data_IF_032342890333
#
_entry.id   IF_032342890333
#
_cell.length_a   1.000
_cell.length_b   1.000
_cell.length_c   1.000
_cell.angle_alpha   90.00
_cell.angle_beta   90.00
_cell.angle_gamma   90.00
#
_symmetry.space_group_name_H-M   'P 1'
#
loop_
_entity.id
_entity.type
_entity.pdbx_description
1 polymer ?
#
# COMPACT_ATOMS: atom_id res chain seq x y z
N UNK A 1 36.47 -56.97 24.52
CA UNK A 1 37.10 -58.00 25.36
C UNK A 1 37.94 -57.90 25.77
N UNK A 2 38.15 -58.39 27.12
CA UNK A 2 37.66 -58.22 28.20
C UNK A 2 38.31 -57.37 29.63
N UNK A 3 37.36 -56.85 30.51
CA UNK A 3 37.17 -56.75 31.74
C UNK A 3 38.98 -56.50 32.35
N UNK A 4 38.61 -55.69 33.32
CA UNK A 4 38.75 -55.49 34.79
C UNK A 4 37.94 -54.73 35.77
N UNK A 5 36.91 -55.66 36.42
CA UNK A 5 36.44 -54.49 37.76
C UNK A 5 37.02 -54.69 38.45
N UNK A 6 36.55 -53.80 39.70
CA UNK A 6 37.03 -53.97 41.41
C UNK A 6 37.58 -52.23 41.68
N UNK A 7 37.49 -52.27 43.13
CA UNK A 7 36.48 -52.00 44.05
C UNK A 7 36.32 -50.80 44.77
N UNK A 8 35.68 -50.49 45.59
CA UNK A 8 35.40 -49.30 46.65
C UNK A 8 36.25 -48.97 47.71
N UNK A 9 36.62 -47.56 47.46
CA UNK A 9 36.83 -46.63 48.82
C UNK A 9 38.04 -46.88 50.02
N UNK A 10 38.45 -46.20 50.59
CA UNK A 10 37.87 -45.21 51.60
C UNK A 10 38.89 -43.88 51.63
N UNK A 11 38.11 -42.65 51.90
CA UNK A 11 38.48 -41.47 52.82
C UNK A 11 39.25 -40.90 53.17
N UNK A 12 40.21 -39.63 52.98
CA UNK A 12 40.52 -38.72 53.66
C UNK A 12 40.14 -37.10 52.95
N UNK A 13 40.26 -36.38 54.47
CA UNK A 13 40.23 -34.71 54.21
C UNK A 13 41.60 -34.27 52.58
N UNK A 14 40.97 -32.58 52.72
CA UNK A 14 40.22 -32.16 53.40
C UNK A 14 40.50 -30.82 52.10
N UNK A 15 39.71 -30.00 51.54
CA UNK A 15 39.78 -28.65 51.44
C UNK A 15 38.59 -27.72 50.97
N UNK A 16 38.99 -26.73 51.94
CA UNK A 16 38.78 -25.38 51.37
C UNK A 16 37.43 -24.08 51.01
N UNK A 17 36.61 -23.67 51.62
CA UNK A 17 35.90 -22.16 51.05
C UNK A 17 34.56 -22.79 50.76
N UNK A 18 33.83 -22.33 52.28
CA UNK A 18 32.66 -21.83 52.11
C UNK A 18 32.78 -20.20 51.33
N UNK A 19 31.49 -20.29 50.14
CA UNK A 19 30.75 -18.96 50.41
C UNK A 19 29.49 -19.31 49.34
N UNK A 20 28.73 -19.65 50.11
CA UNK A 20 27.11 -19.29 49.93
C UNK A 20 26.91 -17.52 49.52
N UNK A 21 26.40 -17.79 47.89
CA UNK A 21 25.81 -16.15 48.08
C UNK A 21 24.13 -16.85 47.31
N UNK A 22 23.39 -16.60 47.86
CA UNK A 22 22.35 -16.12 48.28
C UNK A 22 22.21 -15.08 47.92
N UNK A 23 21.83 -14.63 46.64
CA UNK A 23 21.60 -13.20 45.85
C UNK A 23 20.02 -13.15 46.48
N UNK A 24 19.69 -12.25 46.87
CA UNK A 24 17.74 -12.04 46.79
C UNK A 24 17.91 -11.12 46.05
N UNK A 25 17.07 -10.96 45.03
CA UNK A 25 17.20 -9.55 44.27
C UNK A 25 15.99 -9.18 44.68
N UNK A 26 16.02 -7.59 44.90
CA UNK A 26 14.49 -6.84 45.51
C UNK A 26 13.76 -7.22 44.73
N UNK A 27 12.16 -6.88 44.99
CA UNK A 27 10.85 -7.05 44.45
C UNK A 27 10.94 -6.14 43.35
N UNK A 28 11.26 -5.00 43.11
CA UNK A 28 11.96 -3.83 42.29
C UNK A 28 12.21 -4.33 41.14
N UNK A 29 13.20 -4.93 41.27
CA UNK A 29 14.26 -5.51 40.34
C UNK A 29 13.76 -6.14 39.22
N UNK A 30 13.11 -7.16 39.27
CA UNK A 30 12.10 -8.50 38.79
C UNK A 30 10.57 -7.86 38.42
N UNK A 31 10.14 -6.79 38.64
CA UNK A 31 9.18 -5.98 38.19
C UNK A 31 9.80 -4.98 36.88
N UNK A 32 10.53 -4.73 36.89
CA UNK A 32 11.37 -4.10 36.03
C UNK A 32 11.98 -4.55 34.91
N UNK A 33 12.16 -6.02 35.27
CA UNK A 33 13.17 -7.32 34.25
C UNK A 33 11.54 -7.77 33.39
N UNK A 34 10.66 -7.88 34.36
CA UNK A 34 8.99 -8.71 33.95
C UNK A 34 8.75 -7.26 33.00
N UNK A 35 8.69 -6.23 33.23
CA UNK A 35 8.00 -5.19 32.07
C UNK A 35 8.60 -4.89 31.03
N UNK A 36 10.00 -5.09 31.05
CA UNK A 36 10.91 -5.25 29.82
C UNK A 36 11.25 -6.41 28.77
N UNK A 37 10.75 -7.21 29.47
CA UNK A 37 10.52 -8.65 28.74
C UNK A 37 8.92 -8.71 28.50
N UNK A 38 8.11 -8.31 28.76
CA UNK A 38 6.49 -7.53 28.13
C UNK A 38 6.84 -6.71 26.96
N UNK A 39 7.52 -5.57 27.28
CA UNK A 39 7.88 -4.77 26.03
C UNK A 39 8.83 -5.20 24.90
N UNK A 40 9.47 -6.22 24.94
CA UNK A 40 9.94 -6.82 23.94
C UNK A 40 9.42 -7.76 23.70
N UNK A 41 8.02 -8.38 24.10
CA UNK A 41 7.14 -9.29 23.65
C UNK A 41 6.06 -8.45 22.38
N UNK A 42 6.04 -7.23 22.88
CA UNK A 42 5.00 -6.11 22.18
C UNK A 42 5.49 -5.81 20.78
N UNK A 43 6.35 -6.04 20.51
CA UNK A 43 6.71 -5.67 18.85
C UNK A 43 6.25 -6.69 18.11
N UNK A 44 4.95 -7.08 18.33
CA UNK A 44 4.48 -7.78 17.18
C UNK A 44 4.80 -6.76 15.26
N UNK A 45 5.82 -7.07 15.17
CA UNK A 45 6.47 -6.47 14.21
C UNK A 45 5.26 -7.39 12.84
N UNK A 46 4.18 -6.54 12.25
CA UNK A 46 3.12 -7.40 11.95
C UNK A 46 3.59 -8.34 10.44
N UNK A 47 3.50 -8.93 10.46
CA UNK A 47 4.78 -9.95 9.58
C UNK A 47 3.79 -9.94 8.38
N UNK A 48 4.67 -9.90 7.49
CA UNK A 48 3.83 -10.09 5.64
C UNK A 48 3.72 -11.64 5.73
N UNK A 49 2.15 -12.21 5.61
CA UNK A 49 1.85 -13.35 5.56
C UNK A 49 1.33 -13.84 4.39
N UNK A 50 0.97 -12.79 3.45
CA UNK A 50 0.20 -12.90 2.09
C UNK A 50 1.57 -13.26 1.40
N UNK A 51 1.86 -14.51 0.82
CA UNK A 51 2.76 -14.59 -0.18
C UNK A 51 2.31 -14.36 -1.93
N UNK A 52 1.42 -14.03 -1.69
CA UNK A 52 1.15 -13.52 -3.02
C UNK A 52 1.39 -12.57 -3.87
N UNK A 53 1.68 -12.80 -4.79
CA UNK A 53 2.62 -11.66 -5.77
C UNK A 53 2.23 -10.44 -7.01
N UNK A 54 1.46 -11.67 -7.42
CA UNK A 54 0.79 -11.85 -8.57
C UNK A 54 -0.76 -10.94 -8.43
N UNK A 55 -0.80 -9.63 -8.83
CA UNK A 55 -2.35 -8.86 -8.96
C UNK A 55 -3.36 -9.77 -9.35
N UNK A 56 -3.15 -10.99 -10.65
CA UNK A 56 -4.11 -11.82 -10.87
C UNK A 56 -4.56 -13.26 -10.12
N UNK A 57 -3.79 -13.54 -8.74
CA UNK A 57 -4.29 -14.36 -8.07
C UNK A 57 -4.64 -14.11 -6.72
N UNK A 58 -5.71 -14.84 -6.67
CA UNK A 58 -7.15 -14.78 -5.62
C UNK A 58 -5.85 -15.03 -3.93
N UNK A 59 -6.34 -14.48 -2.98
CA UNK A 59 -5.71 -14.49 -1.97
C UNK A 59 -6.90 -14.22 -0.97
N UNK A 60 -6.56 -14.38 0.09
CA UNK A 60 -7.32 -13.22 1.84
C UNK A 60 -5.88 -12.93 2.46
N UNK A 61 -6.24 -11.56 2.77
CA UNK A 61 -5.08 -10.79 3.64
C UNK A 61 -5.81 -10.76 5.41
N UNK A 62 -4.64 -10.63 6.29
CA UNK A 62 -4.83 -9.95 7.67
C UNK A 62 -4.12 -8.64 7.35
N UNK A 63 -4.81 -7.56 8.24
CA UNK A 63 -4.10 -6.29 8.74
C UNK A 63 -2.64 -6.49 8.58
N UNK A 64 -1.97 -5.34 8.05
CA UNK A 64 -0.72 -5.38 7.57
C UNK A 64 0.44 -6.75 6.90
N UNK A 65 -0.73 -7.03 6.42
CA UNK A 65 -0.22 -8.32 5.01
C UNK A 65 0.43 -7.03 3.98
N UNK A 66 1.75 -7.27 2.41
CA UNK A 66 1.25 -6.67 1.36
C UNK A 66 0.04 -7.40 0.38
N UNK A 67 -0.39 -6.50 -0.12
CA UNK A 67 -1.36 -6.99 -1.10
C UNK A 67 -1.32 -6.25 -2.51
N UNK A 68 -1.08 -7.82 -3.16
CA UNK A 68 -0.89 -7.14 -4.65
C UNK A 68 -2.11 -6.75 -5.80
N UNK A 69 -2.06 -5.59 -6.25
CA UNK A 69 -3.09 -5.12 -7.06
C UNK A 69 -2.48 -4.70 -8.38
N UNK A 70 -3.50 -4.75 -9.15
CA UNK A 70 -2.66 -3.75 -10.45
C UNK A 70 -3.51 -2.51 -11.15
N UNK A 71 -2.62 -1.83 -11.78
CA UNK A 71 -3.85 -0.38 -12.36
C UNK A 71 -3.17 -1.04 -14.08
N UNK A 72 -4.35 -0.70 -14.85
CA UNK A 72 -4.09 -1.29 -16.10
C UNK A 72 -4.60 0.45 -16.60
N UNK A 73 -3.70 0.56 -17.74
CA UNK A 73 -4.05 1.74 -18.78
C UNK A 73 -4.23 1.56 -20.14
N UNK A 74 -5.15 1.77 -20.93
CA UNK A 74 -5.66 1.62 -21.96
C UNK A 74 -7.04 2.83 -22.19
N UNK A 75 -7.43 2.44 -23.68
CA UNK A 75 -8.02 3.31 -24.06
C UNK A 75 -9.85 2.30 -23.16
N UNK A 76 -11.10 3.29 -23.40
CA UNK A 76 -11.83 2.97 -22.45
C UNK A 76 -12.75 1.89 -22.95
N UNK A 77 -12.89 1.51 -24.28
CA UNK A 77 -13.35 0.45 -24.74
C UNK A 77 -12.49 -0.63 -24.51
N UNK A 78 -11.52 -0.76 -24.31
CA UNK A 78 -10.46 -1.82 -24.16
C UNK A 78 -10.98 -2.72 -22.59
N UNK A 79 -10.87 -2.03 -21.94
CA UNK A 79 -11.77 -2.40 -20.67
C UNK A 79 -13.73 -3.57 -21.14
N UNK A 80 -13.73 -3.90 -21.94
CA UNK A 80 -15.01 -3.84 -22.21
C UNK A 80 -15.12 -5.00 -23.40
N UNK A 81 -15.93 -6.18 -23.21
CA UNK A 81 -15.64 -7.36 -24.13
C UNK A 81 -17.53 -7.19 -24.50
N UNK A 82 -17.60 -7.67 -25.86
CA UNK A 82 -18.85 -7.17 -26.75
C UNK A 82 -19.01 -5.49 -26.77
N UNK A 83 -18.78 -4.67 -26.34
CA UNK A 83 -19.14 -2.92 -25.53
C UNK A 83 -19.53 -3.02 -24.82
N UNK A 84 -20.56 -3.75 -23.72
CA UNK A 84 -21.37 -3.90 -22.72
C UNK A 84 -20.48 -4.50 -21.69
N UNK A 85 -20.21 -5.51 -21.53
CA UNK A 85 -19.65 -6.01 -19.62
C UNK A 85 -18.04 -5.69 -19.82
N UNK A 86 -17.96 -4.88 -18.85
CA UNK A 86 -16.37 -4.55 -18.35
C UNK A 86 -15.69 -5.84 -18.06
N UNK A 87 -14.64 -6.49 -18.12
CA UNK A 87 -14.02 -7.47 -17.71
C UNK A 87 -13.12 -6.89 -16.97
N UNK A 88 -12.66 -7.80 -15.87
CA UNK A 88 -10.94 -7.73 -15.03
C UNK A 88 -10.02 -7.95 -15.98
N UNK A 89 -8.93 -6.68 -15.40
CA UNK A 89 -7.60 -6.58 -16.94
C UNK A 89 -6.95 -8.47 -16.59
N UNK A 90 -7.26 -9.22 -15.80
CA UNK A 90 -7.35 -10.61 -15.47
C UNK A 90 -7.37 -11.47 -16.71
N UNK A 91 -8.78 -10.86 -17.45
CA UNK A 91 -9.52 -11.93 -18.06
C UNK A 91 -8.59 -11.60 -19.37
N UNK A 92 -8.55 -13.10 -19.65
CA UNK A 92 -7.35 -13.51 -21.28
C UNK A 92 -8.63 -12.75 -22.62
N UNK A 93 -9.85 -12.60 -22.36
CA UNK A 93 -10.86 -11.91 -23.41
C UNK A 93 -10.56 -10.40 -23.93
N UNK A 94 -9.94 -9.81 -22.76
CA UNK A 94 -9.09 -8.50 -23.16
C UNK A 94 -7.94 -8.68 -23.84
N UNK A 95 -7.35 -7.51 -24.98
CA UNK A 95 -6.14 -8.18 -25.45
C UNK A 95 -5.49 -7.02 -24.87
N UNK A 96 -5.24 -7.16 -23.81
CA UNK A 96 -4.55 -5.48 -23.01
C UNK A 96 -3.24 -5.72 -23.15
N UNK A 97 -2.70 -7.11 -22.95
CA UNK A 97 -1.24 -7.51 -23.29
C UNK A 97 -0.61 -6.91 -24.50
N UNK A 98 -1.63 -6.60 -25.68
CA UNK A 98 -0.79 -5.83 -27.26
C UNK A 98 -1.37 -4.12 -26.86
N UNK A 99 -2.11 -3.74 -26.10
CA UNK A 99 -2.42 -2.52 -25.75
C UNK A 99 -2.47 -1.48 -25.09
N UNK A 100 -2.25 -2.18 -23.79
CA UNK A 100 -1.95 -1.51 -22.58
C UNK A 100 -0.99 -1.40 -21.99
N UNK A 101 -0.79 -0.71 -21.02
CA UNK A 101 0.71 -0.73 -20.27
C UNK A 101 0.03 -0.65 -18.49
N UNK A 102 1.09 -1.40 -17.65
CA UNK A 102 0.60 -2.51 -16.25
C UNK A 102 1.61 -1.41 -15.27
N UNK A 103 0.92 -1.25 -14.29
CA UNK A 103 1.40 -0.73 -13.17
C UNK A 103 0.77 -2.01 -11.82
N UNK A 104 2.11 -2.37 -11.30
CA UNK A 104 1.67 -3.22 -10.29
C UNK A 104 2.07 -2.65 -8.77
N UNK A 105 1.33 -2.79 -7.85
CA UNK A 105 1.54 -2.71 -6.55
C UNK A 105 1.25 -3.62 -5.22
N UNK A 106 2.04 -3.75 -4.40
CA UNK A 106 1.94 -4.47 -3.07
C UNK A 106 2.26 -3.54 -1.93
N UNK A 107 0.96 -2.35 -1.41
CA UNK A 107 0.77 -1.92 -0.27
C UNK A 107 0.62 -2.65 1.09
N UNK A 108 1.07 -2.37 2.14
CA UNK A 108 0.65 -3.29 3.67
C UNK A 108 -0.79 -2.77 3.63
N UNK A 109 -1.31 -3.59 4.01
CA UNK A 109 -3.09 -3.12 4.27
C UNK A 109 -3.06 -2.54 5.14
N UNK A 110 -4.39 -1.59 5.70
CA UNK A 110 -4.44 -0.99 6.82
C UNK A 110 -3.37 0.32 7.10
N UNK A 111 -2.00 0.39 5.97
CA UNK A 111 -1.49 1.80 6.32
C UNK A 111 -1.69 2.55 4.79
N UNK A 112 -2.13 3.98 5.52
CA UNK A 112 -2.17 4.90 3.91
C UNK A 112 -1.13 5.01 3.79
N UNK A 113 -1.04 4.86 2.07
CA UNK A 113 -0.13 4.72 1.37
C UNK A 113 -0.10 6.17 -0.03
N UNK A 114 0.96 6.42 -0.47
CA UNK A 114 0.50 6.89 -1.62
C UNK A 114 1.66 6.39 -2.26
N UNK A 115 0.44 5.67 -3.68
CA UNK A 115 1.31 5.88 -4.61
C UNK A 115 1.92 6.30 -5.66
N UNK A 116 2.90 6.27 -6.63
CA UNK A 116 3.27 7.14 -7.63
C UNK A 116 3.46 6.12 -8.60
N UNK A 117 2.82 6.83 -9.83
CA UNK A 117 3.09 6.16 -11.31
C UNK A 117 3.86 7.25 -12.04
N UNK A 118 5.14 7.20 -12.47
CA UNK A 118 5.97 8.36 -12.84
C UNK A 118 5.11 8.18 -14.26
N UNK A 119 5.33 10.11 -14.61
CA UNK A 119 4.91 10.24 -16.24
C UNK A 119 6.02 10.83 -17.24
N UNK A 120 7.08 11.35 -16.72
CA UNK A 120 7.80 12.25 -16.74
C UNK A 120 8.96 11.12 -17.45
N UNK A 121 9.21 10.12 -17.15
CA UNK A 121 10.23 9.43 -18.14
C UNK A 121 9.73 7.54 -18.61
N UNK A 122 9.27 7.72 -19.85
CA UNK A 122 8.97 6.26 -20.77
C UNK A 122 7.53 6.33 -20.48
N UNK A 123 6.75 6.47 -19.66
CA UNK A 123 5.41 6.37 -19.77
C UNK A 123 4.36 8.12 -19.80
N UNK A 124 3.59 7.31 -20.75
CA UNK A 124 2.23 8.80 -21.35
C UNK A 124 1.01 8.27 -20.85
N UNK A 125 0.21 8.62 -20.00
CA UNK A 125 -1.20 8.04 -20.14
C UNK A 125 -1.82 8.49 -20.98
N UNK A 126 -1.25 9.55 -21.86
CA UNK A 126 -2.39 9.90 -22.74
C UNK A 126 -2.05 9.66 -23.78
N UNK A 127 -0.95 8.90 -24.16
CA UNK A 127 -0.43 7.18 -25.40
C UNK A 127 -1.24 6.43 -25.11
N UNK A 128 -1.10 5.86 -24.08
CA UNK A 128 -1.51 4.55 -22.79
C UNK A 128 -3.46 4.95 -22.93
N UNK A 129 -3.76 5.20 -23.91
CA UNK A 129 -5.09 5.59 -24.01
C UNK A 129 -6.46 6.24 -22.87
N UNK A 130 -5.28 6.77 -21.90
CA UNK A 130 -6.26 8.19 -21.49
C UNK A 130 -6.75 7.16 -20.53
N UNK A 131 -7.40 6.51 -20.03
CA UNK A 131 -8.26 5.59 -18.73
C UNK A 131 -7.11 4.49 -18.01
N UNK A 132 -7.78 4.65 -17.11
CA UNK A 132 -7.16 3.18 -16.10
C UNK A 132 -8.11 2.22 -15.14
N UNK A 133 -8.25 1.36 -15.24
CA UNK A 133 -8.69 0.57 -13.98
C UNK A 133 -7.91 -0.46 -13.30
N UNK A 134 -8.15 -0.08 -11.76
CA UNK A 134 -7.36 -0.77 -10.75
C UNK A 134 -8.12 -2.25 -10.59
N UNK A 135 -7.61 -3.22 -10.44
CA UNK A 135 -7.76 -4.53 -10.12
C UNK A 135 -7.44 -5.60 -9.47
N UNK A 136 -7.77 -6.53 -9.27
CA UNK A 136 -6.97 -7.97 -8.21
C UNK A 136 -7.82 -9.21 -7.99
N UNK A 137 -7.03 -10.40 -8.59
CA UNK A 137 -8.10 -11.42 -8.59
C UNK A 137 -8.27 -12.09 -10.08
N UNK A 138 -8.49 -13.44 -9.97
CA UNK A 138 -9.15 -14.29 -10.99
C UNK A 138 -10.52 -14.76 -11.01
N UNK A 139 -10.34 -15.77 -10.10
CA UNK A 139 -11.31 -16.10 -9.63
C UNK A 139 -12.74 -15.38 -8.71
N UNK A 140 -11.93 -14.47 -8.13
CA UNK A 140 -13.13 -13.31 -7.73
C UNK A 140 -12.73 -12.02 -7.45
N UNK A 141 -12.21 -12.00 -9.37
CA UNK A 141 -11.58 -10.91 -9.63
C UNK A 141 -12.53 -9.32 -9.11
N UNK A 142 -11.99 -8.50 -8.57
CA UNK A 142 -12.53 -7.59 -8.25
C UNK A 142 -11.71 -6.50 -9.14
N UNK A 143 -12.49 -5.65 -9.47
CA UNK A 143 -11.99 -4.77 -10.63
C UNK A 143 -13.05 -3.15 -10.03
N UNK A 144 -12.39 -1.80 -10.63
CA UNK A 144 -12.83 -0.84 -10.69
C UNK A 144 -13.87 -0.35 -11.78
N UNK A 145 -14.76 1.00 -11.85
CA UNK A 145 -14.64 1.22 -13.03
C UNK A 145 -14.19 1.96 -13.34
N UNK A 146 -13.81 1.68 -15.11
CA UNK A 146 -12.61 2.79 -15.66
C UNK A 146 -12.90 4.34 -15.46
N UNK A 147 -11.94 4.93 -14.81
CA UNK A 147 -11.15 6.72 -14.70
C UNK A 147 -10.74 6.85 -15.88
N UNK A 148 -10.97 8.70 -16.35
CA UNK A 148 -10.19 9.66 -17.34
C UNK A 148 -9.17 9.38 -16.48
N UNK A 149 -7.68 9.24 -16.84
CA UNK A 149 -7.18 9.93 -16.33
C UNK A 149 -6.27 10.81 -17.35
N UNK A 150 -6.02 11.17 -18.91
CA UNK A 150 -4.96 12.04 -19.21
C UNK A 150 -5.43 11.88 -20.94
N UNK A 151 -5.46 12.78 -21.61
CA UNK A 151 -5.85 12.97 -22.87
C UNK A 151 -5.13 14.21 -23.49
N UNK A 152 -5.23 14.66 -24.72
CA UNK A 152 -4.31 15.79 -25.25
C UNK A 152 -4.37 17.15 -24.93
N UNK A 153 -5.70 17.32 -23.81
CA UNK A 153 -6.02 18.51 -23.25
C UNK A 153 -6.11 18.41 -21.51
N UNK A 154 -5.82 17.86 -21.09
CA UNK A 154 -5.76 17.39 -19.62
C UNK A 154 -5.40 16.27 -19.31
N UNK A 155 -4.70 16.60 -17.71
CA UNK A 155 -4.09 15.31 -17.36
C UNK A 155 -4.52 15.56 -15.71
N UNK A 156 -5.20 14.15 -15.01
CA UNK A 156 -5.26 14.27 -13.61
C UNK A 156 -4.54 13.32 -13.38
N UNK A 157 -3.44 14.13 -11.57
CA UNK A 157 -2.97 13.91 -11.03
C UNK A 157 -2.77 13.06 -10.10
N UNK A 158 -4.20 13.54 -9.56
CA UNK A 158 -4.39 12.54 -8.15
C UNK A 158 -5.66 12.43 -8.03
N UNK A 159 -5.61 10.84 -7.61
CA UNK A 159 -6.62 9.97 -6.96
C UNK A 159 -6.81 9.29 -5.55
N UNK A 160 -7.53 9.21 -5.52
CA UNK A 160 -7.98 8.17 -4.13
C UNK A 160 -8.91 7.00 -4.44
N UNK A 161 -8.22 5.97 -4.14
CA UNK A 161 -8.39 4.26 -4.21
C UNK A 161 -8.74 3.90 -3.15
N UNK A 162 -10.49 3.57 -2.98
CA UNK A 162 -10.45 2.75 -1.83
C UNK A 162 -10.56 0.82 -2.53
N UNK A 163 -9.88 0.58 -1.31
CA UNK A 163 -10.10 -1.38 -1.58
C UNK A 163 -10.66 -1.69 -0.61
N UNK A 164 -12.26 -2.23 -0.79
CA UNK A 164 -13.27 -3.00 0.22
C UNK A 164 -12.66 -4.38 0.29
N UNK A 165 -13.02 -4.76 1.18
CA UNK A 165 -12.39 -6.25 1.64
C UNK A 165 -13.58 -6.60 3.04
N UNK A 166 -13.99 -7.77 2.88
CA UNK A 166 -14.72 -8.68 3.30
C UNK A 166 -14.12 -10.18 3.69
N UNK A 167 -14.02 -10.17 4.96
CA UNK A 167 -13.23 -11.33 5.85
C UNK A 167 -11.96 -11.74 4.38
N UNK A 168 -11.44 -10.96 4.45
CA UNK A 168 -10.45 -10.77 4.11
C UNK A 168 -10.01 -10.92 2.73
N UNK A 169 -11.21 -10.98 1.44
CA UNK A 169 -11.21 -10.96 0.63
C UNK A 169 -11.37 -9.64 -0.34
N UNK A 170 -10.95 -9.23 -1.07
CA UNK A 170 -11.12 -8.06 -2.01
C UNK A 170 -12.56 -8.35 -2.59
N UNK A 171 -13.70 -7.49 -2.49
CA UNK A 171 -14.85 -7.51 -2.89
C UNK A 171 -14.83 -6.41 -4.18
N UNK A 172 -14.27 -5.16 -3.61
CA UNK A 172 -14.65 -3.96 -4.57
C UNK A 172 -13.41 -2.43 -4.71
N UNK A 173 -13.34 -2.05 -5.82
CA UNK A 173 -12.35 -0.97 -6.23
C UNK A 173 -12.99 0.19 -6.41
N UNK A 174 -12.91 1.04 -5.84
CA UNK A 174 -13.71 2.41 -6.02
C UNK A 174 -12.74 3.34 -5.91
N UNK A 175 -12.91 4.64 -7.35
CA UNK A 175 -12.30 5.58 -7.42
C UNK A 175 -12.70 6.71 -6.52
N UNK A 176 -12.67 7.18 -5.41
CA UNK A 176 -13.66 8.27 -5.10
C UNK A 176 -12.89 10.20 -5.85
N UNK A 177 -13.85 10.70 -6.40
CA UNK A 177 -14.17 11.81 -7.13
C UNK A 177 -13.96 12.89 -5.70
N UNK A 178 -12.64 14.00 -6.09
CA UNK A 178 -12.24 14.77 -5.09
C UNK A 178 -13.44 16.23 -5.39
N UNK A 179 -13.68 15.92 -6.38
CA UNK A 179 -14.86 17.23 -6.75
C UNK A 179 -14.09 18.49 -7.28
N UNK A 180 -14.29 19.36 -7.81
CA UNK A 180 -12.90 20.60 -8.29
C UNK A 180 -12.98 21.74 -7.12
N UNK A 181 -13.26 21.51 -5.96
CA UNK A 181 -12.67 22.37 -4.91
C UNK A 181 -11.29 22.59 -4.64
N UNK A 182 -10.44 21.33 -4.99
CA UNK A 182 -9.01 21.00 -5.38
C UNK A 182 -8.19 22.31 -6.50
N UNK A 183 -8.87 22.46 -7.57
CA UNK A 183 -8.81 23.19 -8.54
C UNK A 183 -8.58 25.12 -8.08
N UNK A 184 -9.37 25.28 -7.02
CA UNK A 184 -9.74 26.19 -6.58
C UNK A 184 -8.61 27.33 -6.57
N UNK A 185 -6.89 26.70 -6.31
CA UNK A 185 -5.97 27.09 -5.27
C UNK A 185 -4.55 26.92 -6.62
N UNK A 186 -5.02 26.91 -7.90
CA UNK A 186 -4.32 27.21 -9.09
C UNK A 186 -4.89 27.24 -9.94
N UNK A 187 -4.61 28.94 -10.89
CA UNK A 187 -5.21 28.84 -12.23
C UNK A 187 -4.43 28.06 -12.90
N UNK A 188 -3.56 26.95 -13.26
CA UNK A 188 -2.85 26.67 -14.10
C UNK A 188 -3.94 25.06 -14.18
N UNK A 189 -4.74 24.82 -13.19
CA UNK A 189 -5.77 23.66 -13.28
C UNK A 189 -6.71 23.83 -13.57
N UNK A 190 -7.82 23.08 -14.42
CA UNK A 190 -9.30 23.33 -14.83
C UNK A 190 -9.75 22.06 -14.22
N UNK A 191 -11.17 22.70 -14.05
CA UNK A 191 -12.07 21.57 -13.52
C UNK A 191 -13.20 20.85 -14.88
N UNK A 192 -12.77 19.44 -15.02
CA UNK A 192 -13.41 18.60 -16.17
C UNK A 192 -14.58 18.24 -15.13
N UNK A 193 -15.74 18.46 -16.22
CA UNK A 193 -17.21 17.78 -15.86
C UNK A 193 -17.43 18.31 -14.49
N UNK A 194 -17.58 19.34 -13.92
CA UNK A 194 -17.58 19.71 -12.66
C UNK A 194 -17.28 18.72 -11.28
N UNK A 195 -16.40 17.74 -11.64
CA UNK A 195 -16.26 16.97 -10.93
C UNK A 195 -14.81 16.52 -10.37
N UNK A 196 -14.15 16.96 -11.61
CA UNK A 196 -12.85 16.55 -11.83
C UNK A 196 -11.59 17.48 -11.24
N UNK A 197 -10.68 17.41 -10.92
CA UNK A 197 -9.58 18.41 -11.04
C UNK A 197 -8.31 17.91 -11.74
N UNK A 198 -7.89 19.03 -13.11
CA UNK A 198 -6.85 18.28 -13.56
C UNK A 198 -5.72 19.77 -14.03
N UNK A 199 -4.30 19.54 -14.44
CA UNK A 199 -3.49 19.74 -15.30
C UNK A 199 -4.38 19.86 -17.01
N UNK A 200 -3.55 21.40 -17.68
CA UNK A 200 -3.57 20.93 -18.91
C UNK A 200 -2.62 20.49 -19.10
N UNK A 201 -2.99 19.00 -20.01
CA UNK A 201 -1.57 18.59 -20.56
C UNK A 201 -0.53 19.02 -21.28
N UNK A 202 -0.15 20.09 -21.79
CA UNK A 202 0.77 20.99 -22.06
C UNK A 202 1.62 21.82 -20.83
N UNK A 203 1.04 21.64 -19.75
CA UNK A 203 1.38 22.18 -18.72
C UNK A 203 2.60 21.33 -18.16
N UNK A 204 2.28 20.05 -18.38
CA UNK A 204 2.95 18.88 -17.65
C UNK A 204 4.64 18.56 -18.47
N UNK A 205 5.21 17.87 -17.56
CA UNK A 205 6.85 17.54 -17.71
C UNK A 205 6.89 17.62 -19.13
N UNK A 206 6.21 16.73 -19.79
CA UNK A 206 6.59 16.14 -21.23
C UNK A 206 6.25 17.43 -22.02
N UNK A 207 5.88 18.72 -21.67
CA UNK A 207 5.43 20.10 -22.57
C UNK A 207 5.65 20.91 -21.94
N UNK A 208 5.78 21.48 -20.48
CA UNK A 208 5.83 22.20 -20.02
C UNK A 208 6.49 21.94 -18.51
N UNK A 209 6.74 22.65 -17.38
CA UNK A 209 7.30 22.80 -15.90
C UNK A 209 7.06 21.79 -14.92
N UNK A 210 5.84 21.61 -15.03
CA UNK A 210 5.19 20.67 -13.81
C UNK A 210 4.77 19.40 -13.34
N UNK A 211 5.78 19.01 -12.32
CA UNK A 211 5.22 17.39 -12.40
C UNK A 211 3.46 16.95 -12.60
N UNK A 212 3.28 15.89 -13.77
CA UNK A 212 1.97 15.30 -13.59
C UNK A 212 2.43 14.28 -13.15
N UNK A 213 3.19 13.51 -12.47
CA UNK A 213 2.87 11.87 -12.24
C UNK A 213 1.82 11.86 -11.20
N UNK A 214 1.38 10.70 -11.77
CA UNK A 214 0.01 10.52 -10.87
C UNK A 214 0.67 9.51 -9.82
N UNK A 215 -0.23 10.28 -8.70
CA UNK A 215 -0.42 10.04 -7.22
C UNK A 215 -1.74 9.69 -6.76
N UNK A 216 -1.61 7.99 -6.76
CA UNK A 216 -3.02 7.34 -6.01
C UNK A 216 -2.80 7.24 -4.19
N UNK A 217 -3.83 7.68 -3.72
CA UNK A 217 -3.90 7.32 -2.42
C UNK A 217 -4.88 6.39 -2.02
N UNK A 218 -4.26 5.55 -0.80
CA UNK A 218 -4.88 4.33 -0.80
C UNK A 218 -5.89 4.49 0.53
N UNK A 219 -6.80 3.98 0.36
CA UNK A 219 -7.45 3.52 1.81
C UNK A 219 -8.31 2.02 1.80
N UNK A 220 -8.27 1.21 2.92
CA UNK A 220 -9.00 -0.08 3.27
C UNK A 220 -10.17 -0.34 3.57
N UNK A 221 -10.61 -0.80 3.60
CA UNK A 221 -12.53 -0.51 4.75
C UNK A 221 -12.83 -2.30 3.97
N UNK A 222 -13.67 -2.19 5.03
CA UNK A 222 -14.45 -3.70 5.91
C UNK A 222 -13.51 -4.47 6.75
N UNK A 223 -13.51 -5.83 6.72
CA UNK A 223 -12.65 -6.71 7.44
C UNK A 223 -11.83 -7.77 6.72
N UNK A 224 -10.80 -8.08 7.34
CA UNK A 224 -9.78 -8.52 7.30
C UNK A 224 -9.91 -10.33 7.29
N UNK A 225 -8.97 -11.55 6.87
CA UNK A 225 -9.63 -12.53 7.35
C UNK A 225 -9.56 -13.51 8.26
N UNK A 226 -9.45 -12.28 9.93
CA UNK A 226 -9.82 -12.87 11.26
C UNK A 226 -10.92 -11.85 11.75
N UNK A 227 -11.62 -11.51 10.37
CA UNK A 227 -13.20 -10.26 11.10
C UNK A 227 -12.53 -9.11 11.69
N UNK A 228 -11.31 -8.50 11.41
CA UNK A 228 -10.47 -7.60 11.96
C UNK A 228 -10.81 -6.13 11.03
N UNK A 229 -11.60 -5.46 11.69
CA UNK A 229 -11.73 -4.28 11.01
C UNK A 229 -10.84 -3.09 10.40
N UNK A 230 -10.76 -3.24 8.85
CA UNK A 230 -9.85 -1.69 8.31
C UNK A 230 -10.06 -0.58 8.18
N UNK A 231 -9.08 -0.01 9.08
CA UNK A 231 -9.93 1.59 9.70
C UNK A 231 -9.09 2.65 8.78
N UNK A 232 -8.35 2.59 8.13
CA UNK A 232 -7.63 3.57 6.93
C UNK A 232 -8.53 4.41 6.15
N UNK A 233 -9.63 3.99 5.88
CA UNK A 233 -10.51 4.77 5.36
C UNK A 233 -11.56 5.71 6.24
N UNK A 234 -11.88 5.45 7.51
CA UNK A 234 -12.30 6.47 8.33
C UNK A 234 -10.96 7.25 8.58
N UNK A 235 -9.68 6.91 8.97
CA UNK A 235 -8.83 7.58 9.28
C UNK A 235 -8.73 8.99 8.26
N UNK A 236 -8.37 8.51 6.07
CA UNK A 236 -8.64 9.15 5.65
C UNK A 236 -9.98 10.32 5.24
N UNK A 237 -10.91 9.83 5.91
CA UNK A 237 -12.30 10.88 6.12
C UNK A 237 -11.88 11.52 7.34
N UNK A 238 -11.46 11.46 8.24
CA UNK A 238 -10.84 12.55 9.49
C UNK A 238 -10.25 13.11 9.53
N UNK A 239 -8.79 12.68 8.25
CA UNK A 239 -8.12 13.77 7.51
C UNK A 239 -8.22 14.55 7.00
N UNK A 240 -9.15 14.20 6.06
CA UNK A 240 -10.11 15.42 4.79
C UNK A 240 -10.89 16.14 5.51
N UNK A 241 -11.40 15.43 6.97
CA UNK A 241 -11.95 17.01 7.54
C UNK A 241 -11.20 17.93 7.92
N UNK A 242 -9.62 17.78 7.82
CA UNK A 242 -8.83 18.74 8.50
C UNK A 242 -7.94 19.64 6.87
N UNK A 243 -8.54 19.28 5.59
CA UNK A 243 -7.82 19.80 4.44
C UNK A 243 -6.64 19.32 3.96
N UNK A 244 -6.24 18.25 4.20
CA UNK A 244 -4.88 17.90 3.73
C UNK A 244 -4.20 18.28 2.87
N UNK A 245 -5.08 18.60 2.20
CA UNK A 245 -4.26 19.62 0.47
C UNK A 245 -3.26 19.90 0.39
N UNK A 246 -3.24 21.12 1.80
CA UNK A 246 -1.92 21.69 2.77
C UNK A 246 -0.75 21.22 3.09
N UNK A 247 -0.83 19.83 3.78
CA UNK A 247 -0.23 19.17 4.15
C UNK A 247 0.49 18.13 3.25
N UNK A 248 -0.30 17.62 2.30
CA UNK A 248 0.42 17.10 1.16
C UNK A 248 1.37 17.82 -0.38
N UNK A 249 0.60 18.95 -0.14
CA UNK A 249 1.20 19.84 -1.20
C UNK A 249 2.53 20.61 -0.63
N UNK A 250 2.72 20.90 0.58
CA UNK A 250 3.72 20.79 1.21
C UNK A 250 4.83 19.50 1.57
N UNK A 251 4.21 18.34 1.87
CA UNK A 251 4.92 17.32 1.14
C UNK A 251 5.72 17.36 0.13
N UNK A 252 5.38 17.47 -0.51
CA UNK A 252 5.71 17.32 -2.32
C UNK A 252 6.58 18.42 -2.28
N UNK A 253 6.24 19.75 -1.98
CA UNK A 253 7.42 20.62 -1.95
C UNK A 253 8.41 20.56 -0.99
N UNK A 254 8.64 20.11 -0.05
CA UNK A 254 9.47 19.53 1.11
C UNK A 254 9.92 18.41 0.30
N UNK A 255 9.66 17.39 0.08
CA UNK A 255 10.38 16.08 -0.51
C UNK A 255 11.38 17.12 -2.05
N UNK A 256 10.61 17.81 -2.91
CA UNK A 256 11.20 18.53 -3.96
C UNK A 256 12.19 19.27 -3.96
N UNK A 257 12.29 20.17 -2.45
CA UNK A 257 12.98 21.07 -1.80
C UNK A 257 14.12 20.20 -1.53
N UNK A 258 14.27 19.02 -0.92
CA UNK A 258 15.40 18.73 -0.22
C UNK A 258 15.70 17.68 -1.40
N UNK A 259 15.09 17.11 -1.96
CA UNK A 259 16.08 16.30 -3.42
C UNK A 259 16.82 17.62 -4.60
N UNK A 260 16.25 18.75 -4.25
CA UNK A 260 17.23 19.76 -4.62
C UNK A 260 18.83 20.67 -4.01
N UNK A 261 18.65 19.69 -2.87
CA UNK A 261 19.85 20.08 -2.16
C UNK A 261 20.71 18.96 -2.44
N UNK A 262 20.50 17.99 -3.04
CA UNK A 262 21.94 16.74 -2.85
C UNK A 262 21.93 16.66 -4.42
N UNK A 263 21.55 17.51 -5.23
CA UNK A 263 21.98 17.40 -6.82
C UNK A 263 22.25 19.05 -7.22
#
# INVERSE_FOLDING_TARGET
>A
SPTTANLLLPRLATDRAAMAASASAPPHSLLLAAVALAALASVAAARDENGVYDPCSDTRIQRGDGFSFGIAFATLGAFYSGGSVQLSPCDRRLSLASSGQLAVFRPKVDEISLLTINTTTGFNPATAGGYMVAFAGRKYAARSVPTFVSNSSYTVSSFTLVLEFNKGRLQNLHWKKDGCGACAKSSSLVCIGKQTCAFRTQSCKSQGPVDCSIGIQLAFSGTDKHESVLNSWYEVSNLRQYSLYGLYSNLKDTLSGQFNKFF
#
